data_IF_139774846650
#
_entry.id   IF_139774846650
#
_cell.length_a   1.000
_cell.length_b   1.000
_cell.length_c   1.000
_cell.angle_alpha   90.00
_cell.angle_beta   90.00
_cell.angle_gamma   90.00
#
_symmetry.space_group_name_H-M   'P 1'
#
loop_
_entity.id
_entity.type
_entity.pdbx_description
1 polymer ?
#
# COMPACT_ATOMS: atom_id res chain seq x y z
N UNK A 1 -16.47 -13.14 4.00
CA UNK A 1 -16.18 -12.42 2.35
C UNK A 1 -15.14 -12.94 1.52
N UNK A 2 -15.85 -13.64 0.27
CA UNK A 2 -14.60 -14.44 -0.52
C UNK A 2 -14.29 -13.67 -1.65
N UNK A 3 -12.81 -13.06 -1.28
CA UNK A 3 -12.38 -12.35 -2.48
C UNK A 3 -12.13 -13.06 -3.65
N UNK A 4 -13.12 -13.65 -4.81
CA UNK A 4 -12.45 -14.25 -6.17
C UNK A 4 -11.78 -12.48 -7.34
N UNK A 5 -10.68 -12.75 -7.17
CA UNK A 5 -9.87 -11.79 -8.21
C UNK A 5 -9.74 -12.55 -9.07
N UNK A 6 -11.06 -12.34 -10.30
CA UNK A 6 -10.83 -13.32 -11.42
C UNK A 6 -10.40 -12.51 -12.58
N UNK A 7 -8.70 -11.92 -12.90
CA UNK A 7 -8.34 -11.67 -13.62
C UNK A 7 -8.41 -11.98 -15.30
N UNK A 8 -9.75 -11.46 -16.11
CA UNK A 8 -10.31 -11.70 -16.92
C UNK A 8 -9.43 -11.13 -17.94
N UNK A 9 -8.50 -11.46 -18.60
CA UNK A 9 -7.72 -11.41 -19.91
C UNK A 9 -8.83 -10.88 -21.22
N UNK A 10 -9.24 -9.72 -20.93
CA UNK A 10 -10.41 -9.49 -21.75
C UNK A 10 -9.49 -8.90 -23.25
N UNK A 11 -8.47 -9.66 -24.47
CA UNK A 11 -8.44 -8.76 -25.36
C UNK A 11 -9.38 -7.41 -26.00
N UNK A 12 -9.01 -6.49 -26.34
CA UNK A 12 -9.80 -5.12 -26.47
C UNK A 12 -10.38 -5.57 -28.03
N UNK A 13 -11.44 -5.45 -28.35
CA UNK A 13 -12.26 -5.78 -29.85
C UNK A 13 -11.87 -4.78 -30.52
N UNK A 14 -11.17 -3.46 -29.83
CA UNK A 14 -11.08 -2.29 -31.33
C UNK A 14 -10.28 -2.04 -31.34
N UNK A 15 -9.63 -2.04 -32.64
CA UNK A 15 -7.93 -1.73 -32.97
C UNK A 15 -7.66 -0.12 -32.89
N UNK A 16 -8.62 0.35 -32.97
CA UNK A 16 -8.72 2.07 -33.10
C UNK A 16 -8.70 2.94 -32.01
N UNK A 17 -8.60 2.23 -30.85
CA UNK A 17 -7.98 3.05 -29.63
C UNK A 17 -7.14 2.48 -28.72
N UNK A 18 -5.76 2.55 -29.52
CA UNK A 18 -4.23 2.58 -28.83
C UNK A 18 -4.64 3.43 -27.75
N UNK A 19 -4.64 2.64 -26.64
CA UNK A 19 -4.27 3.48 -25.31
C UNK A 19 -2.91 3.30 -25.24
N UNK A 20 -1.92 3.83 -24.85
CA UNK A 20 -0.89 3.97 -24.82
C UNK A 20 -0.48 2.13 -23.77
N UNK A 21 -0.48 1.58 -23.49
CA UNK A 21 -0.81 0.33 -23.08
C UNK A 21 -0.35 -0.79 -23.55
N UNK A 22 -0.18 -1.12 -25.14
CA UNK A 22 0.22 -1.78 -25.93
C UNK A 22 1.79 -2.75 -25.96
N UNK A 23 2.59 -2.15 -25.09
CA UNK A 23 3.70 -2.80 -25.10
C UNK A 23 3.72 -3.55 -23.85
N UNK A 24 3.02 -3.87 -22.96
CA UNK A 24 2.80 -4.94 -21.64
C UNK A 24 2.14 -6.24 -22.07
N UNK A 25 2.01 -6.96 -22.78
CA UNK A 25 1.52 -8.30 -23.24
C UNK A 25 1.87 -9.16 -22.23
N UNK A 26 2.76 -8.78 -21.45
CA UNK A 26 3.18 -10.33 -20.06
C UNK A 26 3.34 -9.18 -18.58
N UNK A 27 2.14 -7.98 -18.62
CA UNK A 27 2.28 -7.54 -17.17
C UNK A 27 1.57 -8.15 -15.88
N UNK A 28 1.89 -9.11 -15.53
CA UNK A 28 1.41 -9.80 -14.40
C UNK A 28 1.48 -9.41 -12.73
N UNK A 29 0.62 -9.48 -11.73
CA UNK A 29 0.61 -8.49 -10.87
C UNK A 29 1.52 -10.08 -9.62
N UNK A 30 2.83 -9.04 -9.30
CA UNK A 30 3.87 -9.71 -8.39
C UNK A 30 3.26 -9.73 -7.06
N UNK A 31 2.72 -8.45 -6.63
CA UNK A 31 2.51 -8.12 -5.24
C UNK A 31 1.38 -7.86 -5.23
N UNK A 32 0.36 -8.06 -4.07
CA UNK A 32 -1.06 -7.56 -3.58
C UNK A 32 -0.36 -7.35 -1.86
N UNK A 33 -1.21 -5.75 -2.18
CA UNK A 33 -1.50 -5.55 -0.77
C UNK A 33 -2.83 -4.85 -0.68
N UNK A 34 -3.26 -5.02 0.67
CA UNK A 34 -4.58 -4.77 1.13
C UNK A 34 -4.74 -3.59 2.87
N UNK A 35 -4.72 -2.32 2.26
CA UNK A 35 -4.81 -1.69 3.26
C UNK A 35 -5.86 -2.48 4.91
N UNK A 36 -5.60 -2.05 5.55
CA UNK A 36 -6.84 -1.98 6.58
C UNK A 36 -7.70 -1.46 6.29
N UNK A 37 -8.67 -2.24 7.06
CA UNK A 37 -10.14 -0.96 6.72
C UNK A 37 -9.41 -0.30 7.96
N UNK A 38 -10.09 1.41 7.32
CA UNK A 38 -10.24 2.33 7.86
C UNK A 38 -11.41 2.95 8.76
N UNK A 39 -11.49 4.25 9.59
CA UNK A 39 -12.45 4.03 9.87
C UNK A 39 -13.45 4.97 9.00
N UNK A 40 -13.09 5.19 7.57
CA UNK A 40 -14.07 5.44 6.57
C UNK A 40 -14.69 4.92 6.01
N UNK A 41 -14.60 3.08 6.00
CA UNK A 41 -15.58 2.44 5.89
C UNK A 41 -15.00 1.09 4.79
N UNK A 42 -13.90 2.17 3.90
CA UNK A 42 -13.39 0.81 2.88
C UNK A 42 -12.06 0.88 2.93
N UNK A 43 -11.29 0.18 2.16
CA UNK A 43 -9.84 -0.94 2.10
C UNK A 43 -9.78 -0.16 0.61
N UNK A 44 -8.08 -0.11 0.48
CA UNK A 44 -7.49 0.06 -0.60
C UNK A 44 -7.10 -0.70 -1.18
N UNK A 45 -6.54 -1.67 -2.18
CA UNK A 45 -6.03 -2.61 -2.32
C UNK A 45 -4.51 -2.11 -3.59
N UNK A 46 -3.85 -2.66 -3.40
CA UNK A 46 -2.18 -2.46 -3.91
C UNK A 46 -1.72 -3.37 -4.71
N UNK A 47 -1.87 -3.22 -6.50
CA UNK A 47 -1.37 -3.99 -6.96
C UNK A 47 -0.04 -3.39 -7.84
N UNK A 48 1.05 -4.41 -7.34
CA UNK A 48 2.22 -4.60 -8.14
C UNK A 48 2.21 -5.13 -9.10
N UNK A 49 2.76 -4.64 -10.20
CA UNK A 49 2.90 -5.34 -12.06
C UNK A 49 4.26 -5.69 -12.17
N UNK A 50 4.87 -6.67 -13.08
CA UNK A 50 5.87 -7.10 -13.07
C UNK A 50 6.45 -5.89 -14.18
N UNK A 51 5.91 -5.04 -14.72
CA UNK A 51 6.20 -4.02 -15.49
C UNK A 51 6.82 -2.68 -14.39
N UNK A 52 6.62 -2.97 -13.04
CA UNK A 52 7.26 -1.93 -12.01
C UNK A 52 6.21 -0.86 -11.90
N UNK A 53 4.78 -0.76 -12.69
CA UNK A 53 3.63 -0.06 -11.93
C UNK A 53 3.29 -0.62 -10.95
N UNK A 54 2.73 0.30 -9.82
CA UNK A 54 1.77 -0.11 -8.87
C UNK A 54 0.17 0.45 -9.15
N UNK A 55 -0.94 0.09 -8.89
CA UNK A 55 -2.08 0.44 -9.27
C UNK A 55 -2.57 0.42 -7.60
N UNK A 56 -3.12 1.11 -7.49
CA UNK A 56 -3.81 1.48 -6.01
C UNK A 56 -5.33 1.76 -6.27
N UNK A 57 -6.63 0.95 -6.02
CA UNK A 57 -7.66 0.52 -6.03
C UNK A 57 -8.66 0.23 -4.77
N UNK A 58 -10.09 1.25 -4.80
CA UNK A 58 -10.72 0.81 -4.06
C UNK A 58 -11.03 -0.62 -3.89
N UNK A 59 -11.56 -1.34 -2.96
CA UNK A 59 -11.56 -2.26 -2.58
C UNK A 59 -13.30 -2.87 -2.91
N UNK A 60 -14.09 -1.88 -2.20
CA UNK A 60 -15.62 -2.69 -2.18
C UNK A 60 -16.15 -1.97 -4.27
N UNK A 61 -15.86 -1.23 -4.83
CA UNK A 61 -15.95 -1.09 -6.11
C UNK A 61 -15.20 -1.26 -7.04
N UNK A 62 -13.47 -1.54 -6.85
CA UNK A 62 -12.70 -1.73 -7.85
C UNK A 62 -12.24 -0.17 -8.46
N UNK A 63 -12.73 0.97 -7.97
CA UNK A 63 -12.51 2.29 -8.71
C UNK A 63 -10.95 2.20 -8.65
N UNK A 64 -10.42 2.51 -9.92
CA UNK A 64 -8.45 2.84 -9.58
C UNK A 64 -8.52 4.16 -9.32
N UNK A 65 -7.50 4.25 -8.44
CA UNK A 65 -7.30 5.68 -7.35
C UNK A 65 -6.42 6.23 -7.70
N UNK A 66 -5.24 5.97 -7.90
CA UNK A 66 -4.07 5.94 -8.30
C UNK A 66 -2.94 5.01 -8.64
N UNK A 67 -2.06 5.42 -9.84
CA UNK A 67 -1.14 4.80 -10.66
C UNK A 67 0.46 5.23 -9.72
N UNK A 68 1.54 4.33 -8.95
CA UNK A 68 2.47 5.37 -8.62
C UNK A 68 3.42 5.08 -9.83
N UNK A 69 4.13 6.40 -10.24
CA UNK A 69 5.22 6.34 -11.08
C UNK A 69 5.98 5.19 -10.84
N UNK A 70 6.64 4.87 -12.34
CA UNK A 70 7.61 3.63 -12.26
C UNK A 70 8.92 4.74 -11.70
N UNK A 71 9.37 3.63 -11.18
CA UNK A 71 10.92 4.34 -10.87
C UNK A 71 11.64 4.10 -12.02
N UNK A 72 12.39 5.60 -12.50
CA UNK A 72 13.09 5.63 -13.86
C UNK A 72 14.07 4.27 -13.88
N UNK A 73 14.18 3.97 -15.39
CA UNK A 73 15.72 3.36 -15.35
C UNK A 73 16.57 3.95 -15.35
N UNK A 74 17.33 3.60 -14.25
CA UNK A 74 19.17 4.39 -14.06
C UNK A 74 19.40 3.86 -15.73
N UNK A 75 19.41 4.45 -16.97
CA UNK A 75 20.06 4.10 -18.18
C UNK A 75 21.43 3.96 -18.45
N UNK A 76 22.28 3.74 -17.02
CA UNK A 76 23.69 4.28 -17.49
C UNK A 76 24.09 2.73 -17.75
N UNK A 77 23.60 1.35 -17.15
CA UNK A 77 24.34 -0.09 -17.50
C UNK A 77 22.76 -0.72 -18.30
N UNK A 78 22.20 -0.56 -19.49
CA UNK A 78 20.94 -1.07 -19.59
C UNK A 78 20.52 -2.29 -19.16
N UNK A 79 20.33 -1.63 -17.27
CA UNK A 79 20.02 -2.45 -16.20
C UNK A 79 18.49 -2.88 -16.59
N UNK A 80 17.81 -3.79 -16.06
CA UNK A 80 16.24 -4.15 -16.00
C UNK A 80 15.62 -2.97 -14.93
N UNK A 81 14.98 -2.14 -15.13
CA UNK A 81 13.79 -1.10 -14.16
C UNK A 81 13.70 -1.84 -12.78
N UNK A 82 13.89 -1.14 -12.01
CA UNK A 82 13.76 -1.74 -10.29
C UNK A 82 12.48 -2.30 -10.27
N UNK A 83 12.20 -3.73 -9.83
CA UNK A 83 11.16 -4.88 -9.78
C UNK A 83 10.66 -4.14 -8.59
N UNK A 84 9.14 -4.30 -8.43
CA UNK A 84 9.10 -4.45 -6.67
C UNK A 84 9.21 -5.63 -6.47
N UNK A 85 9.49 -5.40 -4.74
CA UNK A 85 9.58 -6.82 -4.25
C UNK A 85 8.70 -7.23 -3.30
N UNK A 86 8.48 -5.99 -2.46
CA UNK A 86 7.63 -5.82 -1.32
C UNK A 86 6.99 -4.45 -1.42
N UNK A 87 5.07 -4.52 -1.29
CA UNK A 87 4.32 -3.59 -1.48
C UNK A 87 3.50 -3.81 0.06
N UNK A 88 3.40 -2.71 1.12
CA UNK A 88 2.81 -2.79 2.34
C UNK A 88 2.10 -1.60 2.76
N UNK A 89 0.68 -1.65 2.86
CA UNK A 89 -0.14 -0.51 3.55
C UNK A 89 0.33 -0.36 5.17
N UNK A 90 0.32 0.41 5.85
CA UNK A 90 0.24 0.96 6.88
C UNK A 90 -0.74 0.63 7.53
N UNK A 91 -0.42 -0.61 8.88
CA UNK A 91 -1.51 -0.66 9.45
C UNK A 91 -1.58 -0.15 11.01
N UNK A 92 -3.00 0.98 11.07
CA UNK A 92 -3.17 1.89 12.13
C UNK A 92 -3.00 1.30 13.95
N UNK A 93 -3.46 0.04 13.69
CA UNK A 93 -3.29 -0.59 14.98
C UNK A 93 -2.45 -0.89 15.93
N UNK A 94 -1.04 -0.38 14.91
CA UNK A 94 0.02 -0.24 15.98
C UNK A 94 -0.14 1.40 16.83
N UNK A 95 -1.02 2.13 16.83
CA UNK A 95 -1.30 3.30 17.24
C UNK A 95 -1.87 3.15 18.77
N UNK A 96 -0.94 3.03 19.61
CA UNK A 96 -2.09 3.01 21.30
C UNK A 96 -2.72 4.36 20.76
N UNK A 97 -4.11 3.93 21.97
CA UNK A 97 -4.70 5.23 21.74
C UNK A 97 -4.59 6.45 23.26
N UNK A 98 -2.93 7.08 22.89
CA UNK A 98 -2.47 7.56 23.78
C UNK A 98 -3.16 8.73 23.37
N UNK A 99 -4.16 9.65 23.84
CA UNK A 99 -4.65 11.03 24.52
C UNK A 99 -4.43 12.11 23.37
N UNK A 100 -5.59 12.65 23.09
CA UNK A 100 -5.83 14.11 23.14
C UNK A 100 -4.91 15.11 22.36
N UNK A 101 -5.25 15.10 21.13
CA UNK A 101 -5.65 16.46 20.43
C UNK A 101 -6.12 16.64 19.15
N UNK A 102 -7.40 16.92 19.13
CA UNK A 102 -8.08 16.69 17.87
C UNK A 102 -7.65 18.15 17.35
N UNK A 103 -7.05 17.52 16.01
CA UNK A 103 -7.33 18.31 15.14
C UNK A 103 -7.68 17.55 13.41
N UNK A 104 -8.89 17.62 12.72
CA UNK A 104 -9.43 17.20 11.47
C UNK A 104 -8.90 17.00 10.51
N UNK A 105 -7.59 16.62 11.02
CA UNK A 105 -6.27 16.08 9.48
C UNK A 105 -6.51 15.00 8.94
N UNK A 106 -7.16 14.79 8.25
CA UNK A 106 -8.14 13.91 7.44
C UNK A 106 -6.76 12.61 7.55
N UNK A 107 -7.73 11.16 7.86
CA UNK A 107 -7.13 9.94 7.72
C UNK A 107 -6.06 9.71 6.34
N UNK A 108 -4.69 9.22 6.98
CA UNK A 108 -3.52 9.23 6.13
C UNK A 108 -3.54 7.73 6.15
N UNK A 109 -3.81 6.70 4.46
CA UNK A 109 -3.62 5.59 4.15
C UNK A 109 -1.68 6.13 3.72
N UNK A 110 -1.06 5.03 3.96
CA UNK A 110 0.66 4.94 3.55
C UNK A 110 0.78 3.59 3.01
N UNK A 111 1.39 3.64 1.86
CA UNK A 111 2.06 2.91 1.12
C UNK A 111 3.37 2.74 0.88
N UNK A 112 3.70 1.65 1.48
CA UNK A 112 5.44 1.60 1.09
C UNK A 112 5.56 0.37 0.12
N UNK A 113 6.79 1.17 -0.27
CA UNK A 113 7.23 -0.22 -2.06
C UNK A 113 8.30 0.06 -1.91
N UNK A 114 9.32 -1.56 -1.03
CA UNK A 114 10.10 -1.86 -1.63
C UNK A 114 11.07 -2.61 -2.89
N UNK A 115 11.97 -1.61 -3.65
CA UNK A 115 12.19 -2.12 -5.08
C UNK A 115 13.84 -3.07 -4.77
N UNK A 116 14.30 -3.90 -5.82
CA UNK A 116 15.20 -4.45 -6.01
C UNK A 116 16.49 -4.08 -6.27
N UNK A 117 16.34 -2.96 -6.06
CA UNK A 117 17.64 -2.00 -5.55
C UNK A 117 17.79 -1.88 -4.09
N UNK A 118 17.01 -2.16 -3.56
CA UNK A 118 16.80 -1.55 -2.30
C UNK A 118 16.51 -0.37 -1.86
N UNK A 119 16.03 0.47 -2.67
CA UNK A 119 14.85 1.87 -2.43
C UNK A 119 13.82 1.58 -2.26
N UNK A 120 13.65 2.07 -1.10
CA UNK A 120 12.32 2.25 -0.32
C UNK A 120 11.12 3.49 -0.70
N UNK A 121 10.14 3.33 -1.32
CA UNK A 121 9.48 4.83 -1.21
C UNK A 121 8.48 4.36 -0.74
N UNK A 122 7.49 5.77 -0.17
CA UNK A 122 6.47 5.52 0.73
C UNK A 122 5.16 6.55 -0.06
N UNK A 123 4.19 6.16 0.13
CA UNK A 123 3.09 7.20 -0.40
C UNK A 123 2.12 7.82 0.68
N UNK A 124 1.69 8.70 0.79
CA UNK A 124 0.32 8.79 1.15
C UNK A 124 -0.65 9.24 0.63
N UNK A 125 -1.97 8.79 1.12
CA UNK A 125 -3.36 8.97 0.43
C UNK A 125 -3.95 9.99 1.72
N UNK A 126 -4.31 11.06 1.29
CA UNK A 126 -5.48 11.70 2.34
C UNK A 126 -6.35 11.41 2.13
N UNK A 127 -7.06 10.67 3.01
CA UNK A 127 -8.74 10.17 2.87
C UNK A 127 -9.82 11.34 3.62
N UNK A 128 -10.65 11.79 2.93
CA UNK A 128 -11.70 12.68 3.16
C UNK A 128 -12.58 11.79 3.81
N UNK A 129 -13.37 11.97 5.13
CA UNK A 129 -14.62 11.73 5.06
C UNK A 129 -15.81 12.53 4.06
N UNK A 130 -16.61 12.13 3.68
CA UNK A 130 -17.36 12.68 2.67
C UNK A 130 -18.66 13.22 4.12
N UNK A 131 -18.55 14.64 3.83
CA UNK A 131 -19.21 15.32 4.60
C UNK A 131 -20.70 14.80 3.96
N UNK A 132 -21.27 14.07 3.91
CA UNK A 132 -22.48 13.94 4.14
C UNK A 132 -23.39 15.25 3.93
N UNK A 133 -23.94 15.59 2.66
CA UNK A 133 -24.91 16.51 3.19
C UNK A 133 -26.26 16.31 3.03
N UNK A 134 -26.13 16.37 4.42
CA UNK A 134 -27.02 16.44 5.69
C UNK A 134 -28.16 18.00 5.72
N UNK A 135 -29.17 18.11 5.01
CA UNK A 135 -30.23 18.96 4.74
C UNK A 135 -30.12 20.25 4.48
N UNK A 136 -30.14 20.92 3.42
CA UNK A 136 -30.46 22.29 3.14
C UNK A 136 -31.61 22.47 2.58
N UNK A 137 -33.08 21.67 3.00
CA UNK A 137 -34.06 21.69 2.94
C UNK A 137 -35.07 22.13 3.93
N UNK A 138 -34.48 23.08 4.18
CA UNK A 138 -35.10 24.11 5.41
C UNK A 138 -36.54 24.62 4.23
N UNK A 139 -37.69 23.98 4.37
CA UNK A 139 -38.75 24.57 3.21
C UNK A 139 -39.54 25.84 4.14
N UNK A 140 -38.85 26.98 3.69
CA UNK A 140 -39.60 28.19 3.88
C UNK A 140 -41.11 28.62 3.58
N UNK A 141 -42.08 27.51 3.88
CA UNK A 141 -43.07 27.69 3.21
C UNK A 141 -43.90 28.80 3.71
N UNK A 142 -43.79 30.43 3.09
CA UNK A 142 -44.18 31.07 2.94
C UNK A 142 -45.08 31.31 1.94
N UNK A 143 -46.55 31.04 2.96
CA UNK A 143 -47.80 31.52 1.89
C UNK A 143 -48.14 32.81 1.35
N UNK A 144 -48.13 32.91 0.16
CA UNK A 144 -48.88 33.81 -0.76
C UNK A 144 -49.77 33.99 -1.50
N UNK A 145 -51.37 34.10 -0.95
CA UNK A 145 -52.78 33.57 -1.70
C UNK A 145 -53.10 34.30 -3.03
N UNK A 146 -53.48 33.85 -4.00
CA UNK A 146 -54.00 34.19 -4.56
C UNK A 146 -54.87 33.10 -6.06
N UNK A 147 -56.40 33.18 -6.36
CA UNK A 147 -57.12 32.36 -6.34
C UNK A 147 -57.75 32.09 -8.28
N UNK A 148 -58.71 31.67 -9.07
CA UNK A 148 -59.02 30.36 -9.98
C UNK A 148 -59.24 30.75 -11.26
N UNK A 149 -59.05 29.75 -12.03
CA UNK A 149 -60.01 29.31 -12.98
C UNK A 149 -60.29 28.14 -13.95
N UNK A 150 -60.54 27.31 -13.01
CA UNK A 150 -61.71 25.67 -14.07
C UNK A 150 -60.68 25.71 -15.54
N UNK A 151 -61.16 23.67 -15.82
CA UNK A 151 -61.75 22.83 -16.24
C UNK A 151 -61.41 21.78 -16.01
N UNK A 152 -62.28 21.23 -16.03
CA UNK A 152 -62.73 19.84 -16.17
C UNK A 152 -61.46 18.51 -17.39
N UNK A 153 -61.69 17.26 -17.52
CA UNK A 153 -62.76 16.30 -16.69
C UNK A 153 -62.06 14.83 -17.53
N UNK A 154 -62.48 13.60 -16.79
CA UNK A 154 -61.88 12.26 -17.01
C UNK A 154 -61.23 11.24 -16.70
N UNK A 155 -60.63 10.26 -16.27
CA UNK A 155 -61.44 9.39 -15.62
C UNK A 155 -60.90 7.84 -16.19
N UNK A 156 -61.05 7.14 -15.47
CA UNK A 156 -60.60 5.77 -16.09
C UNK A 156 -59.45 4.75 -15.04
N UNK A 157 -59.24 3.88 -14.59
CA UNK A 157 -59.98 2.97 -13.86
C UNK A 157 -59.28 1.64 -13.51
N UNK A 158 -59.28 1.30 -11.58
CA UNK A 158 -58.16 0.41 -11.57
C UNK A 158 -58.06 -1.15 -12.16
N UNK A 159 -56.59 -1.75 -11.83
CA UNK A 159 -56.25 -3.07 -11.61
C UNK A 159 -55.00 -3.08 -10.58
N UNK A 160 -55.22 -4.09 -9.53
CA UNK A 160 -53.82 -3.57 -8.73
C UNK A 160 -52.71 -5.19 -9.53
N UNK A 161 -51.69 -4.75 -8.98
CA UNK A 161 -50.92 -6.25 -9.27
C UNK A 161 -49.64 -6.44 -7.53
N UNK A 162 -50.06 -7.17 -7.27
CA UNK A 162 -49.33 -7.51 -5.88
C UNK A 162 -47.71 -7.35 -6.56
N UNK A 163 -46.95 -6.86 -5.87
CA UNK A 163 -45.98 -6.41 -5.91
C UNK A 163 -45.05 -7.03 -4.43
N UNK A 164 -44.18 -8.29 -4.01
CA UNK A 164 -43.43 -8.68 -3.33
C UNK A 164 -41.98 -7.46 -2.54
N UNK A 165 -42.94 -6.86 -1.93
CA UNK A 165 -41.46 -6.23 -1.01
C UNK A 165 -40.28 -6.74 -0.85
N UNK A 166 -39.53 -7.47 -1.59
CA UNK A 166 -37.84 -6.96 -0.84
C UNK A 166 -37.38 -5.85 0.25
N UNK A 167 -37.16 -6.47 1.43
CA UNK A 167 -36.65 -4.96 1.71
C UNK A 167 -35.00 -5.17 1.22
N UNK A 168 -35.00 -4.44 0.25
CA UNK A 168 -33.56 -3.65 0.22
C UNK A 168 -33.22 -2.53 1.73
N UNK A 169 -32.30 -3.15 1.87
CA UNK A 169 -31.43 -2.46 3.22
C UNK A 169 -30.60 -1.23 2.40
N UNK A 170 -31.33 -0.37 2.96
CA UNK A 170 -31.05 0.99 2.35
C UNK A 170 -29.80 1.31 3.46
N UNK A 171 -28.61 0.44 3.16
CA UNK A 171 -27.46 1.20 3.31
C UNK A 171 -26.44 1.95 2.54
N UNK A 172 -27.34 3.44 3.02
CA UNK A 172 -26.34 4.51 2.66
C UNK A 172 -24.83 4.43 3.14
N UNK A 173 -24.56 4.08 1.40
CA UNK A 173 -23.28 4.26 1.20
C UNK A 173 -22.62 5.42 0.58
N UNK A 174 -21.56 5.64 2.14
CA UNK A 174 -20.96 6.89 2.01
C UNK A 174 -19.96 7.18 0.95
N UNK A 175 -20.56 7.76 -0.64
CA UNK A 175 -19.73 8.03 -1.73
C UNK A 175 -18.19 8.39 -1.74
N UNK A 176 -17.32 8.20 -1.19
CA UNK A 176 -15.65 9.08 -1.21
C UNK A 176 -15.75 8.97 -2.20
N UNK A 177 -15.94 10.36 -2.93
CA UNK A 177 -15.58 11.06 -4.11
C UNK A 177 -14.03 11.25 -4.18
N UNK A 178 -13.12 12.12 -3.72
CA UNK A 178 -12.04 12.36 -3.52
C UNK A 178 -10.75 11.57 -2.49
N UNK A 179 -10.21 10.65 -3.22
CA UNK A 179 -8.33 10.92 -2.62
C UNK A 179 -7.84 12.16 -3.09
N UNK A 180 -6.86 12.81 -2.14
CA UNK A 180 -6.31 14.03 -2.53
C UNK A 180 -4.99 13.44 -3.28
N UNK A 181 -4.36 14.78 -3.59
CA UNK A 181 -3.22 14.37 -3.94
C UNK A 181 -2.10 13.69 -3.49
N UNK A 182 -1.63 12.57 -4.15
CA UNK A 182 -0.65 11.11 -3.18
C UNK A 182 0.63 12.22 -3.13
N UNK A 183 1.07 11.94 -1.71
CA UNK A 183 2.47 12.71 -1.56
C UNK A 183 3.42 11.67 -1.59
N UNK A 184 4.74 11.65 -1.95
CA UNK A 184 5.55 11.30 -1.67
C UNK A 184 6.56 11.32 -0.46
N UNK A 185 6.76 10.62 0.27
CA UNK A 185 7.85 11.03 1.40
C UNK A 185 9.30 11.55 0.50
N UNK A 186 9.63 12.88 1.17
CA UNK A 186 10.82 13.00 0.74
C UNK A 186 12.33 12.95 1.77
N UNK A 187 11.99 12.58 2.67
CA UNK A 187 13.26 12.16 3.54
C UNK A 187 13.88 11.13 3.30
N UNK A 188 12.94 10.36 2.53
CA UNK A 188 12.78 8.65 1.98
C UNK A 188 14.13 8.41 1.18
N UNK A 189 13.56 9.55 -0.14
CA UNK A 189 14.08 10.02 -0.85
C UNK A 189 15.76 10.23 -0.87
N UNK A 190 15.66 11.40 -0.17
CA UNK A 190 16.72 12.41 0.72
C UNK A 190 18.08 11.19 0.87
N UNK A 191 17.03 10.53 1.74
CA UNK A 191 18.07 9.63 2.75
C UNK A 191 18.81 8.09 1.61
N UNK A 192 17.74 7.79 0.65
CA UNK A 192 18.74 6.71 -0.42
C UNK A 192 19.98 7.36 -1.27
N UNK A 193 19.34 8.33 -1.50
CA UNK A 193 20.17 9.86 -2.56
C UNK A 193 21.28 9.70 -1.89
N UNK A 194 21.63 10.23 -0.57
CA UNK A 194 22.78 10.51 -0.09
C UNK A 194 23.32 8.98 0.63
N UNK A 195 22.85 7.93 0.86
CA UNK A 195 23.52 6.83 1.29
C UNK A 195 23.69 6.21 0.09
N UNK A 196 23.35 6.13 -1.24
CA UNK A 196 23.76 5.08 -2.65
C UNK A 196 24.78 4.64 -2.71
N UNK A 197 26.00 5.31 -2.43
CA UNK A 197 27.55 4.83 -2.35
C UNK A 197 27.48 3.62 -1.41
N UNK A 198 26.64 3.53 0.34
CA UNK A 198 27.38 2.77 0.85
C UNK A 198 25.98 1.57 0.42
N UNK A 199 24.97 2.06 0.22
CA UNK A 199 23.41 1.19 0.36
C UNK A 199 23.84 -0.25 0.15
N UNK A 200 24.98 -0.29 -1.74
CA UNK A 200 24.76 -1.34 -1.98
C UNK A 200 25.71 -2.79 -0.91
N UNK A 201 26.40 -2.49 -0.10
CA UNK A 201 27.13 -3.46 1.10
C UNK A 201 25.68 -3.79 1.87
N UNK A 202 24.80 -3.35 2.11
CA UNK A 202 23.41 -3.67 3.32
C UNK A 202 23.61 -5.21 2.80
N UNK A 203 23.36 -5.66 1.29
CA UNK A 203 22.82 -6.93 0.76
C UNK A 203 21.46 -6.45 -0.01
N UNK A 204 20.96 -7.60 -0.53
CA UNK A 204 19.18 -7.60 -1.29
C UNK A 204 18.74 -7.60 -0.24
N UNK A 205 17.96 -6.30 0.01
CA UNK A 205 16.28 -6.09 1.01
C UNK A 205 15.52 -7.64 -0.04
N UNK A 206 14.97 -8.14 0.67
CA UNK A 206 13.53 -9.39 0.58
C UNK A 206 12.16 -8.93 0.78
N UNK A 207 12.17 -8.21 2.15
CA UNK A 207 11.45 -8.34 3.37
C UNK A 207 11.24 -6.94 4.10
N UNK A 208 9.90 -6.54 4.19
CA UNK A 208 9.78 -4.99 5.12
C UNK A 208 8.38 -5.41 6.12
N UNK A 209 8.86 -4.61 7.14
CA UNK A 209 7.71 -4.27 7.86
C UNK A 209 7.15 -3.02 8.44
N UNK A 210 6.42 -2.50 8.21
CA UNK A 210 6.17 -1.10 9.79
C UNK A 210 6.15 -1.61 11.52
N UNK A 211 7.21 -0.77 11.50
CA UNK A 211 7.67 -0.77 13.14
C UNK A 211 6.69 0.43 13.55
N UNK A 212 6.46 0.99 13.37
CA UNK A 212 5.86 2.58 13.52
C UNK A 212 5.50 3.34 12.30
N UNK A 213 4.59 4.32 12.42
CA UNK A 213 4.52 5.42 11.44
C UNK A 213 5.80 6.33 11.27
N UNK A 214 6.53 6.04 12.10
CA UNK A 214 8.18 6.59 11.61
C UNK A 214 9.02 5.68 10.90
N UNK A 215 9.28 4.54 11.41
CA UNK A 215 9.96 3.38 11.01
C UNK A 215 9.69 2.42 10.59
N UNK A 216 10.72 1.28 9.74
CA UNK A 216 10.66 -0.12 8.77
C UNK A 216 11.67 -0.89 9.38
N UNK A 217 11.47 -2.22 9.46
CA UNK A 217 11.82 -3.37 9.85
C UNK A 217 12.02 -3.58 8.07
N UNK A 218 13.49 -3.66 7.45
CA UNK A 218 13.95 -4.24 6.64
C UNK A 218 15.18 -5.15 7.07
N UNK A 219 14.91 -6.37 6.24
CA UNK A 219 15.48 -7.67 6.39
C UNK A 219 16.07 -8.22 4.56
N UNK A 220 17.39 -8.32 5.08
CA UNK A 220 18.48 -9.25 4.00
C UNK A 220 18.79 -10.46 4.55
N UNK A 221 19.08 -11.27 3.74
CA UNK A 221 19.28 -12.96 3.72
C UNK A 221 19.92 -13.05 5.14
N UNK A 222 21.09 -11.90 5.83
CA UNK A 222 21.43 -12.03 6.93
C UNK A 222 21.25 -11.50 8.07
N UNK A 223 20.86 -9.98 7.55
CA UNK A 223 20.94 -9.16 8.50
C UNK A 223 19.16 -8.38 8.53
N UNK A 224 19.32 -8.04 9.73
CA UNK A 224 17.51 -7.15 9.79
C UNK A 224 18.11 -5.81 10.33
N UNK A 225 17.39 -4.69 9.76
CA UNK A 225 17.70 -3.52 10.27
C UNK A 225 15.77 -2.54 10.68
N UNK A 226 16.62 -1.82 11.81
CA UNK A 226 15.36 -0.77 11.79
C UNK A 226 16.12 0.29 10.99
N UNK A 227 14.95 1.34 10.23
CA UNK A 227 15.22 2.45 9.47
C UNK A 227 14.05 3.20 10.25
N UNK A 228 14.38 4.37 10.61
CA UNK A 228 13.91 5.55 11.60
C UNK A 228 13.59 6.83 10.56
N UNK A 229 13.10 7.34 10.55
CA UNK A 229 12.68 8.81 10.22
C UNK A 229 12.91 10.03 11.18
N UNK A 230 12.33 9.35 11.92
CA UNK A 230 12.37 10.37 13.30
C UNK A 230 13.77 10.75 13.86
N UNK A 231 14.84 10.40 13.20
CA UNK A 231 16.15 10.60 13.46
C UNK A 231 16.62 10.57 12.30
N UNK A 232 17.79 11.76 12.93
CA UNK A 232 18.86 12.16 12.00
C UNK A 232 19.67 11.20 11.29
N UNK A 233 19.94 11.06 9.69
CA UNK A 233 21.02 10.18 8.89
C UNK A 233 22.38 11.49 8.92
N UNK A 234 23.45 11.20 8.53
CA UNK A 234 24.82 11.21 8.38
C UNK A 234 25.15 10.50 7.16
N UNK A 235 26.10 11.22 6.10
CA UNK A 235 27.20 10.25 5.09
C UNK A 235 27.57 9.20 5.42
N UNK A 236 27.67 8.86 6.41
CA UNK A 236 28.44 7.31 6.98
C UNK A 236 27.18 6.73 8.16
N UNK A 237 25.95 6.59 7.47
CA UNK A 237 24.73 6.00 8.90
C UNK A 237 25.19 4.81 8.18
N UNK A 238 25.10 4.39 6.95
CA UNK A 238 25.23 2.80 6.07
C UNK A 238 26.28 2.04 6.88
N UNK A 239 27.52 2.94 6.76
CA UNK A 239 28.70 2.20 7.36
C UNK A 239 28.71 2.02 8.59
N UNK A 240 28.42 2.50 9.50
CA UNK A 240 28.30 2.56 10.60
C UNK A 240 27.28 1.24 11.57
N UNK A 241 26.03 1.68 10.98
CA UNK A 241 24.91 0.49 11.19
C UNK A 241 25.96 -1.30 10.98
N UNK A 242 26.80 -1.06 9.87
CA UNK A 242 27.18 -2.12 9.12
C UNK A 242 28.57 -2.37 10.95
N UNK A 243 28.70 -1.75 11.27
CA UNK A 243 29.74 -2.04 12.14
C UNK A 243 31.37 -1.58 12.08
N UNK A 244 31.30 -1.69 10.91
CA UNK A 244 32.52 -0.95 10.22
C UNK A 244 33.22 0.38 10.59
N UNK A 245 32.55 1.24 11.27
CA UNK A 245 33.41 2.39 12.10
C UNK A 245 33.03 1.76 13.63
N UNK A 246 34.18 2.15 14.44
CA UNK A 246 34.01 2.10 15.74
C UNK A 246 33.32 4.13 16.23
N UNK A 247 31.88 3.21 16.20
CA UNK A 247 30.99 4.95 17.12
C UNK A 247 31.63 5.00 18.48
N UNK A 248 31.46 6.12 18.94
CA UNK A 248 31.18 6.35 20.35
C UNK A 248 29.43 6.48 20.06
N UNK A 249 29.05 5.36 20.84
CA UNK A 249 27.65 4.92 20.72
C UNK A 249 26.64 5.89 20.38
N UNK A 250 26.03 6.50 19.84
CA UNK A 250 25.04 7.60 19.29
C UNK A 250 23.74 6.54 19.15
N UNK A 251 23.07 6.29 20.20
CA UNK A 251 21.60 6.18 20.43
C UNK A 251 20.91 6.25 19.53
N UNK A 252 20.43 7.27 18.76
CA UNK A 252 19.99 7.84 18.06
C UNK A 252 20.13 8.03 16.97
N UNK A 253 20.58 6.65 15.81
CA UNK A 253 20.97 6.67 14.67
C UNK A 253 19.68 6.04 13.78
N UNK A 254 19.51 6.64 12.53
CA UNK A 254 18.28 6.23 11.69
C UNK A 254 18.47 4.94 11.14
N UNK A 255 19.39 4.56 10.99
CA UNK A 255 19.36 2.89 10.77
C UNK A 255 20.02 2.37 11.37
N UNK A 256 19.73 0.92 12.06
CA UNK A 256 20.56 0.28 13.08
C UNK A 256 19.74 -1.02 12.33
N UNK A 257 21.37 -2.20 12.52
CA UNK A 257 21.22 -3.42 12.32
C UNK A 257 20.87 -4.19 13.64
N UNK A 258 19.60 -4.34 14.30
CA UNK A 258 19.28 -5.54 15.32
C UNK A 258 19.62 -6.77 15.22
N UNK A 259 19.26 -7.63 14.34
CA UNK A 259 19.62 -9.01 14.16
C UNK A 259 20.66 -9.13 13.16
N UNK A 260 21.53 -10.64 13.55
CA UNK A 260 22.17 -11.04 12.28
C UNK A 260 22.84 -12.55 12.67
N UNK A 261 21.60 -13.06 11.23
CA UNK A 261 21.75 -14.44 11.20
C UNK A 261 21.24 -14.55 9.79
N UNK A 262 22.21 -16.09 9.24
CA UNK A 262 21.98 -16.31 8.25
C UNK A 262 20.22 -16.83 7.68
N UNK A 263 19.92 -16.87 6.92
CA UNK A 263 19.34 -17.62 6.15
C UNK A 263 17.53 -17.16 6.93
N UNK A 264 17.75 -15.68 6.93
CA UNK A 264 16.46 -15.04 6.84
C UNK A 264 15.70 -14.61 5.73
N UNK A 265 14.35 -15.13 5.70
CA UNK A 265 13.42 -14.95 4.61
C UNK A 265 12.32 -14.39 4.53
N UNK A 266 12.28 -14.20 5.76
CA UNK A 266 11.05 -12.95 6.11
C UNK A 266 10.72 -12.44 7.79
N UNK A 267 10.63 -11.16 7.48
CA UNK A 267 10.27 -10.07 9.04
C UNK A 267 9.26 -9.54 8.97
N UNK A 268 8.49 -9.62 10.22
CA UNK A 268 7.26 -8.68 10.14
C UNK A 268 7.16 -8.76 12.19
N UNK A 269 5.91 -7.33 12.16
CA UNK A 269 5.85 -7.35 13.28
C UNK A 269 4.27 -7.89 14.31
N UNK A 270 4.40 -8.56 15.13
CA UNK A 270 3.47 -9.45 15.20
C UNK A 270 2.48 -8.00 16.49
N UNK A 271 3.56 -7.48 17.41
CA UNK A 271 3.25 -6.55 18.34
C UNK A 271 3.65 -5.43 18.86
N UNK A 272 3.40 -4.24 19.82
CA UNK A 272 4.54 -3.67 20.26
C UNK A 272 5.70 -4.05 20.31
N UNK A 273 6.73 -3.76 20.43
CA UNK A 273 8.14 -4.04 20.78
C UNK A 273 8.34 -5.76 20.08
N UNK A 274 7.59 -6.73 19.47
CA UNK A 274 7.83 -7.93 19.36
C UNK A 274 7.94 -7.91 17.53
N UNK A 275 9.02 -8.62 17.35
CA UNK A 275 9.09 -9.01 16.06
C UNK A 275 9.07 -10.32 15.73
N UNK A 276 8.42 -10.81 14.34
CA UNK A 276 8.57 -12.52 14.09
C UNK A 276 9.79 -12.29 13.36
N UNK A 277 10.41 -13.37 13.15
CA UNK A 277 11.54 -13.41 12.01
C UNK A 277 11.79 -14.98 11.67
N UNK A 278 11.00 -15.35 10.44
CA UNK A 278 11.37 -16.61 9.63
C UNK A 278 12.57 -16.72 8.93
N UNK A 279 13.74 -17.37 9.10
CA UNK A 279 14.74 -17.96 9.09
C UNK A 279 14.75 -19.82 8.31
N UNK A 280 15.93 -20.20 7.34
CA UNK A 280 16.26 -21.78 7.22
C UNK A 280 17.25 -21.80 7.32
N UNK A 281 17.23 -22.95 8.08
CA UNK A 281 18.65 -23.43 8.49
C UNK A 281 18.83 -24.56 7.36
N UNK A 282 19.84 -24.24 6.76
CA UNK A 282 20.06 -25.28 5.68
C UNK A 282 20.24 -26.55 5.78
N UNK A 283 21.47 -26.43 7.25
CA UNK A 283 21.99 -27.58 7.64
C UNK A 283 21.10 -28.77 8.18
N UNK A 284 19.24 -28.25 8.50
CA UNK A 284 18.41 -29.57 8.96
C UNK A 284 17.50 -29.38 7.73
N UNK A 285 17.43 -28.37 6.81
CA UNK A 285 16.97 -28.88 5.72
C UNK A 285 17.33 -30.12 4.82
N UNK A 286 18.86 -29.53 4.27
CA UNK A 286 19.58 -30.37 3.38
C UNK A 286 20.18 -31.61 3.84
N UNK A 287 19.76 -32.01 5.27
CA UNK A 287 19.73 -33.51 5.80
C UNK A 287 18.76 -34.66 5.60
N UNK A 288 17.67 -33.77 5.55
CA UNK A 288 16.37 -34.40 5.07
C UNK A 288 16.30 -34.77 3.95
N UNK A 289 16.74 -34.14 2.26
CA UNK A 289 16.64 -34.42 1.15
C UNK A 289 16.96 -35.53 0.70
N UNK A 290 16.27 -36.06 0.22
CA UNK A 290 16.44 -37.68 -0.26
C UNK A 290 17.66 -37.33 -1.64
N UNK A 291 18.72 -38.34 -1.91
CA UNK A 291 19.25 -38.83 -2.47
C UNK A 291 18.34 -38.57 -4.19
N UNK A 292 18.97 -37.35 -5.18
CA UNK A 292 20.66 -36.89 -5.03
C UNK A 292 20.71 -35.91 -5.01
N UNK A 293 19.51 -34.90 -4.12
CA UNK A 293 19.32 -33.75 -4.06
C UNK A 293 20.43 -33.06 -2.39
N UNK A 294 20.74 -33.94 -1.61
CA UNK A 294 22.21 -33.33 -0.57
C UNK A 294 23.19 -33.79 -1.23
N UNK A 295 23.86 -34.53 -2.62
CA UNK A 295 24.51 -34.30 -2.98
C UNK A 295 25.08 -33.42 -4.22
N UNK A 296 23.55 -32.50 -4.72
CA UNK A 296 24.31 -31.79 -6.08
C UNK A 296 24.46 -29.95 -5.18
N UNK A 297 25.61 -29.92 -4.99
CA UNK A 297 25.95 -28.68 -5.25
C UNK A 297 25.10 -27.64 -6.11
N UNK A 298 24.02 -27.53 -6.27
CA UNK A 298 23.48 -26.34 -7.13
C UNK A 298 24.18 -24.93 -7.02
N UNK A 299 24.47 -24.71 -8.24
CA UNK A 299 25.72 -24.35 -8.45
C UNK A 299 25.99 -23.12 -7.51
N UNK A 300 27.46 -22.60 -7.17
CA UNK A 300 27.91 -21.27 -6.67
C UNK A 300 28.29 -20.64 -7.69
#
# INVERSE_FOLDING_TARGET
MKIQLIFSHRQPKNPNLKCAYDDHEDARVTQIAVSPESSVQFSLVGLAMSSGHVFVHRLSDGQSLFTCPRLPSSLIDGRLCPRIVVLQFLYPHHILPESNIQENKGQRQRLSILYTNGRLKEWTFPMYPIESAANNNAIDATVETSPPLTKSSKKSRHTPATTDQLHESDTDGMNIENIGLPEINSWLEDFFNQQSKYWHRIGTLHSMAYLSDSSWLLATESRIFILRMDQPYFEDTVALALGRKKSNTRSNDSLKMVIHHSGIIQCDVISPGEIAVVRVEPGSVLSKLPPPLYKKRFGF
#
